data_IF_722446585036
#
_entry.id   IF_722446585036
#
_cell.length_a   1.000
_cell.length_b   1.000
_cell.length_c   1.000
_cell.angle_alpha   90.00
_cell.angle_beta   90.00
_cell.angle_gamma   90.00
#
_symmetry.space_group_name_H-M   'P 1'
#
loop_
_entity.id
_entity.type
_entity.pdbx_description
1 polymer ?
#
# COMPACT_ATOMS: atom_id res chain seq x y z
N UNK A 1 18.57 -19.14 1.07
CA UNK A 1 17.57 -20.64 -0.34
C UNK A 1 17.59 -21.81 0.19
N UNK A 2 16.39 -22.21 0.43
CA UNK A 2 16.16 -23.62 0.44
C UNK A 2 16.39 -24.44 -0.73
N UNK A 3 16.25 -25.49 -0.10
CA UNK A 3 16.35 -26.55 -1.46
C UNK A 3 15.27 -26.83 -2.16
N UNK A 4 13.88 -26.54 -1.66
CA UNK A 4 12.62 -26.31 -2.50
C UNK A 4 12.87 -24.65 -3.71
N UNK A 5 12.96 -23.54 -2.75
CA UNK A 5 13.60 -22.17 -3.85
C UNK A 5 14.60 -22.72 -4.67
N UNK A 6 15.39 -23.40 -4.77
CA UNK A 6 16.48 -24.11 -5.52
C UNK A 6 16.05 -24.97 -6.85
N UNK A 7 14.99 -25.83 -6.53
CA UNK A 7 14.07 -26.21 -7.23
C UNK A 7 13.58 -25.69 -8.30
N UNK A 8 12.53 -25.05 -7.84
CA UNK A 8 11.23 -24.29 -8.58
C UNK A 8 12.21 -22.88 -9.22
N UNK A 9 13.29 -22.51 -8.97
CA UNK A 9 14.11 -21.54 -9.51
C UNK A 9 15.07 -22.17 -10.69
N UNK A 10 15.18 -23.35 -10.58
CA UNK A 10 15.76 -24.39 -11.99
C UNK A 10 14.54 -24.80 -12.64
N UNK A 11 13.30 -25.40 -12.28
CA UNK A 11 12.45 -25.06 -13.11
C UNK A 11 12.09 -24.03 -13.94
N UNK A 12 11.56 -22.89 -13.33
CA UNK A 12 11.18 -21.47 -14.37
C UNK A 12 12.69 -21.28 -14.91
N UNK A 13 14.00 -21.81 -15.07
CA UNK A 13 15.46 -20.97 -15.68
C UNK A 13 14.94 -21.25 -17.12
N UNK A 14 14.11 -21.67 -18.39
CA UNK A 14 14.01 -21.51 -19.09
C UNK A 14 13.27 -20.69 -20.06
N UNK A 15 12.23 -20.05 -18.79
CA UNK A 15 10.94 -18.90 -18.84
C UNK A 15 11.40 -17.85 -18.65
N UNK A 16 12.79 -17.48 -17.84
CA UNK A 16 13.76 -16.42 -17.67
C UNK A 16 14.23 -16.31 -18.80
N UNK A 17 14.72 -15.02 -19.49
CA UNK A 17 15.64 -14.72 -20.73
C UNK A 17 16.65 -14.60 -19.93
N UNK A 18 18.33 -14.76 -20.85
CA UNK A 18 19.73 -14.67 -20.24
C UNK A 18 19.31 -15.26 -18.42
N UNK A 19 19.05 -16.58 -18.15
CA UNK A 19 19.05 -16.84 -17.16
C UNK A 19 20.88 -17.23 -16.75
N UNK A 20 21.45 -16.87 -15.62
CA UNK A 20 22.37 -17.34 -15.00
C UNK A 20 22.85 -17.57 -13.76
N UNK A 21 23.33 -18.70 -13.44
CA UNK A 21 23.88 -18.91 -12.09
C UNK A 21 25.07 -18.35 -11.58
N UNK A 22 25.08 -17.42 -10.79
CA UNK A 22 26.18 -16.37 -10.93
C UNK A 22 27.29 -16.62 -9.66
N UNK A 23 26.45 -17.39 -8.81
CA UNK A 23 27.53 -18.05 -7.83
C UNK A 23 26.48 -18.59 -6.63
N UNK A 24 26.62 -19.50 -5.59
CA UNK A 24 25.83 -20.49 -4.74
C UNK A 24 25.22 -19.02 -4.27
N UNK A 25 23.63 -19.51 -4.61
CA UNK A 25 22.73 -18.81 -3.61
C UNK A 25 22.34 -17.62 -4.79
N UNK A 26 23.15 -16.91 -6.02
CA UNK A 26 23.02 -16.27 -6.58
C UNK A 26 22.17 -16.26 -7.96
N UNK A 27 21.33 -15.87 -8.66
CA UNK A 27 21.14 -15.96 -9.99
C UNK A 27 20.71 -14.38 -10.18
N UNK A 28 21.42 -14.51 -12.07
CA UNK A 28 20.99 -13.05 -12.52
C UNK A 28 20.41 -13.88 -14.06
N UNK A 29 19.12 -12.89 -14.22
CA UNK A 29 18.47 -12.84 -15.90
C UNK A 29 17.87 -11.20 -15.79
N UNK A 30 17.30 -11.78 -17.12
CA UNK A 30 16.81 -10.20 -17.53
C UNK A 30 15.23 -10.26 -16.53
N UNK A 31 14.99 -8.78 -16.36
CA UNK A 31 13.96 -8.20 -15.46
C UNK A 31 12.56 -8.88 -16.36
N UNK A 32 11.48 -9.93 -16.18
CA UNK A 32 10.22 -10.39 -16.82
C UNK A 32 9.35 -9.29 -16.94
N UNK A 33 9.60 -8.11 -15.54
CA UNK A 33 8.26 -7.60 -15.65
C UNK A 33 8.67 -6.35 -16.44
N UNK A 34 10.20 -5.51 -16.50
CA UNK A 34 10.85 -4.10 -17.00
C UNK A 34 10.88 -4.76 -18.51
N UNK A 35 11.59 -5.66 -18.54
CA UNK A 35 12.45 -5.98 -19.63
C UNK A 35 13.77 -5.67 -19.75
N UNK A 36 13.89 -5.01 -18.76
CA UNK A 36 15.38 -4.15 -18.50
C UNK A 36 15.82 -3.13 -19.78
N UNK A 37 16.63 -2.76 -20.88
CA UNK A 37 17.18 -2.17 -21.53
C UNK A 37 15.92 -2.45 -23.13
N UNK A 38 15.39 -1.93 -23.75
CA UNK A 38 15.16 -1.65 -24.88
C UNK A 38 16.23 -1.72 -25.66
N UNK A 39 17.26 -0.57 -25.47
CA UNK A 39 18.65 0.11 -26.19
C UNK A 39 19.30 -1.16 -26.19
N UNK A 40 19.67 -1.86 -24.83
CA UNK A 40 21.18 -3.26 -25.01
C UNK A 40 19.92 -4.28 -24.70
N UNK A 41 19.95 -4.93 -25.73
CA UNK A 41 19.15 -6.05 -25.74
C UNK A 41 20.47 -6.97 -24.66
N UNK A 42 20.96 -6.82 -24.30
CA UNK A 42 22.33 -7.68 -23.00
C UNK A 42 21.95 -7.35 -21.71
N UNK A 43 22.00 -6.48 -21.36
CA UNK A 43 21.27 -5.77 -20.04
C UNK A 43 20.60 -7.07 -18.95
N UNK A 44 21.25 -7.62 -18.07
CA UNK A 44 20.19 -8.46 -17.27
C UNK A 44 20.73 -7.90 -15.72
N UNK A 45 19.34 -7.49 -15.43
CA UNK A 45 19.26 -6.21 -14.09
C UNK A 45 18.53 -6.80 -12.92
N UNK A 46 17.70 -8.28 -13.25
CA UNK A 46 17.24 -9.33 -12.20
C UNK A 46 18.09 -10.15 -11.27
N UNK A 47 17.89 -9.89 -10.23
CA UNK A 47 18.66 -10.87 -9.42
C UNK A 47 17.62 -12.05 -8.55
N UNK A 48 17.85 -13.25 -7.97
CA UNK A 48 17.15 -14.16 -7.38
C UNK A 48 18.37 -13.82 -6.37
N UNK A 49 18.57 -13.53 -5.28
CA UNK A 49 19.60 -13.84 -3.96
C UNK A 49 19.01 -14.19 -2.63
N UNK A 50 19.76 -15.03 -2.01
CA UNK A 50 19.08 -15.38 -0.29
C UNK A 50 19.05 -13.90 0.54
N UNK A 51 18.10 -14.09 1.16
CA UNK A 51 18.08 -13.28 2.57
C UNK A 51 17.81 -14.47 3.60
N UNK A 52 18.77 -14.92 4.93
CA UNK A 52 18.49 -15.98 5.44
C UNK A 52 18.23 -17.11 5.29
N UNK A 53 17.44 -17.67 5.20
CA UNK A 53 16.88 -19.32 4.37
C UNK A 53 16.01 -18.94 3.30
N UNK A 54 15.37 -17.52 3.06
CA UNK A 54 15.05 -17.82 2.02
C UNK A 54 15.41 -16.61 0.85
N UNK A 55 14.53 -16.44 -0.65
CA UNK A 55 15.27 -15.90 -1.74
C UNK A 55 14.37 -14.81 -1.87
N UNK A 56 15.03 -13.83 -1.94
CA UNK A 56 14.16 -12.69 -3.22
C UNK A 56 14.53 -12.72 -4.25
N UNK A 57 14.10 -11.74 -5.11
CA UNK A 57 13.90 -10.86 -5.94
C UNK A 57 14.10 -9.32 -6.10
N UNK A 58 15.26 -9.23 -6.71
CA UNK A 58 15.35 -7.42 -7.05
C UNK A 58 15.62 -7.02 -8.14
N UNK A 59 15.14 -6.03 -9.24
CA UNK A 59 15.83 -5.63 -10.49
C UNK A 59 16.09 -4.14 -10.30
N UNK A 60 17.79 -3.92 -10.63
CA UNK A 60 18.17 -2.78 -10.30
C UNK A 60 18.01 -1.64 -11.45
N UNK A 61 16.97 -2.30 -12.53
CA UNK A 61 16.38 -1.05 -13.67
C UNK A 61 15.08 -0.86 -13.03
N UNK A 62 14.35 -1.26 -12.62
CA UNK A 62 12.21 -1.01 -12.26
C UNK A 62 12.72 -0.78 -10.34
N UNK A 63 13.54 -0.96 -9.95
CA UNK A 63 13.32 -1.05 -8.69
C UNK A 63 12.77 -1.89 -7.82
N UNK A 64 12.08 -3.02 -8.73
CA UNK A 64 10.99 -4.16 -8.11
C UNK A 64 11.67 -4.84 -7.24
N UNK A 65 11.46 -4.71 -5.97
CA UNK A 65 11.38 -6.34 -4.99
C UNK A 65 10.52 -7.05 -4.23
N UNK A 66 10.99 -8.04 -4.36
CA UNK A 66 9.54 -9.27 -4.00
C UNK A 66 10.83 -10.10 -3.44
N UNK A 67 9.62 -11.29 -2.78
CA UNK A 67 9.78 -12.76 -2.32
C UNK A 67 10.01 -13.98 -3.61
N UNK A 68 10.80 -14.47 -3.42
CA UNK A 68 10.73 -15.73 -4.48
C UNK A 68 8.69 -16.21 -4.77
N UNK A 69 8.16 -16.08 -3.76
CA UNK A 69 7.04 -16.58 -3.64
C UNK A 69 6.13 -15.49 -4.54
N UNK A 70 6.18 -14.46 -4.48
CA UNK A 70 5.11 -13.35 -4.96
C UNK A 70 6.07 -13.17 -6.54
N UNK A 71 7.60 -13.37 -6.91
CA UNK A 71 8.00 -13.43 -8.38
C UNK A 71 7.66 -14.62 -9.11
N UNK A 72 7.59 -16.01 -8.24
CA UNK A 72 6.99 -16.73 -9.08
C UNK A 72 5.52 -16.68 -8.83
N UNK A 73 4.89 -16.36 -8.31
CA UNK A 73 3.01 -16.17 -8.88
C UNK A 73 3.08 -15.43 -9.93
N UNK A 74 3.83 -14.11 -10.39
CA UNK A 74 4.18 -13.33 -11.41
C UNK A 74 4.32 -13.68 -12.52
N UNK A 75 5.54 -14.54 -12.17
CA UNK A 75 6.17 -15.40 -13.23
C UNK A 75 5.56 -16.29 -13.97
N UNK A 76 4.85 -17.15 -13.15
CA UNK A 76 4.43 -18.52 -13.56
C UNK A 76 3.26 -19.20 -12.43
N UNK A 77 2.13 -18.74 -12.79
CA UNK A 77 1.30 -19.06 -11.85
C UNK A 77 0.86 -20.20 -11.66
N UNK A 78 1.07 -21.34 -12.71
CA UNK A 78 0.82 -22.70 -12.69
C UNK A 78 2.21 -23.45 -11.60
N UNK A 79 3.07 -22.87 -12.16
CA UNK A 79 4.39 -23.28 -10.70
C UNK A 79 4.75 -22.84 -9.67
N UNK A 80 3.71 -21.62 -9.60
CA UNK A 80 3.85 -20.92 -7.97
C UNK A 80 2.63 -22.09 -6.85
N UNK A 81 1.96 -22.62 -7.80
CA UNK A 81 0.55 -22.99 -7.35
C UNK A 81 1.27 -24.47 -6.75
N UNK A 82 2.15 -25.24 -7.04
CA UNK A 82 3.02 -26.16 -6.96
C UNK A 82 4.30 -26.06 -5.92
N UNK A 83 4.91 -25.12 -5.92
CA UNK A 83 5.35 -24.44 -4.96
C UNK A 83 4.76 -24.09 -3.83
N UNK A 84 4.01 -23.36 -3.74
CA UNK A 84 3.15 -23.49 -2.26
C UNK A 84 3.04 -24.64 -1.66
N UNK A 85 2.31 -25.83 -2.56
CA UNK A 85 1.88 -26.95 -2.37
C UNK A 85 2.91 -27.89 -1.71
N UNK A 86 3.97 -27.79 -2.29
CA UNK A 86 5.67 -28.87 -1.89
C UNK A 86 6.09 -27.68 -0.97
N UNK A 87 6.24 -26.38 -0.66
CA UNK A 87 6.73 -25.53 0.48
C UNK A 87 5.33 -26.04 2.01
N UNK A 88 4.36 -26.20 1.64
CA UNK A 88 3.29 -26.83 2.38
C UNK A 88 3.49 -28.29 2.91
N UNK A 89 4.02 -29.30 2.36
CA UNK A 89 4.12 -30.37 2.57
C UNK A 89 5.56 -30.89 3.16
N UNK A 90 6.35 -29.74 2.79
CA UNK A 90 7.90 -30.14 3.69
C UNK A 90 7.47 -29.04 5.41
N UNK A 91 6.45 -28.65 5.66
CA UNK A 91 5.76 -28.68 6.55
C UNK A 91 5.92 -26.97 6.53
N UNK A 92 6.20 -26.54 5.70
CA UNK A 92 6.55 -24.76 5.36
C UNK A 92 5.61 -24.37 5.08
N UNK A 93 4.21 -23.71 5.75
CA UNK A 93 3.48 -23.11 5.43
C UNK A 93 3.76 -21.76 4.72
N UNK A 94 3.21 -21.38 3.41
CA UNK A 94 3.34 -20.34 2.51
C UNK A 94 3.50 -18.90 2.99
N UNK A 95 3.64 -18.78 4.65
CA UNK A 95 4.69 -17.57 4.84
C UNK A 95 5.85 -18.20 5.67
N UNK A 96 7.21 -18.05 5.13
CA UNK A 96 8.29 -17.92 5.33
C UNK A 96 9.17 -19.16 6.30
N UNK A 97 8.13 -19.64 7.30
CA UNK A 97 8.75 -19.83 8.50
C UNK A 97 7.65 -21.42 8.63
N UNK A 98 8.16 -22.20 8.76
CA UNK A 98 8.05 -23.86 9.44
C UNK A 98 6.44 -24.07 10.16
N UNK A 99 5.51 -24.56 9.68
CA UNK A 99 4.08 -24.67 10.70
C UNK A 99 4.58 -25.46 11.70
N UNK A 100 3.46 -25.01 12.67
CA UNK A 100 3.67 -25.80 13.68
C UNK A 100 2.86 -27.40 13.67
N UNK A 101 3.27 -28.55 14.27
CA UNK A 101 2.35 -29.47 14.23
C UNK A 101 1.00 -29.29 15.16
N UNK A 102 -0.47 -30.42 14.58
CA UNK A 102 -1.36 -29.63 15.71
C UNK A 102 -1.09 -30.33 16.88
N UNK A 103 0.13 -31.28 17.47
CA UNK A 103 0.50 -31.63 18.59
C UNK A 103 1.33 -29.99 19.31
N UNK A 104 2.37 -29.44 18.61
CA UNK A 104 3.38 -28.63 18.96
C UNK A 104 1.90 -27.37 19.35
N UNK A 105 0.68 -27.15 18.54
CA UNK A 105 -0.14 -26.31 18.80
C UNK A 105 -1.08 -26.18 19.93
N UNK A 106 -1.37 -27.80 20.34
CA UNK A 106 -1.44 -28.07 21.98
C UNK A 106 -0.88 -27.60 22.69
N UNK A 107 0.36 -28.22 22.46
CA UNK A 107 1.16 -28.28 23.99
C UNK A 107 1.53 -27.05 23.87
N UNK A 108 1.86 -25.51 22.88
CA UNK A 108 1.74 -24.29 22.95
C UNK A 108 0.34 -23.33 23.34
N UNK A 109 -0.64 -24.17 23.25
CA UNK A 109 -2.16 -22.84 23.47
C UNK A 109 -2.00 -24.08 25.34
N UNK A 110 -1.62 -25.34 25.70
CA UNK A 110 -1.70 -25.44 26.71
C UNK A 110 -0.33 -24.45 27.79
N UNK A 111 0.57 -24.17 27.12
CA UNK A 111 1.94 -23.27 27.89
C UNK A 111 2.18 -21.89 27.27
N UNK A 112 1.76 -21.57 26.30
CA UNK A 112 1.72 -19.76 26.14
C UNK A 112 0.25 -19.35 26.86
N UNK A 113 1.08 -18.64 27.62
CA UNK A 113 0.14 -17.28 28.37
C UNK A 113 -0.19 -16.31 26.81
N UNK A 114 -1.35 -15.91 26.72
CA UNK A 114 -1.81 -15.10 25.81
C UNK A 114 -0.17 -13.94 25.80
N UNK A 115 0.27 -14.22 24.50
CA UNK A 115 0.99 -12.43 24.70
C UNK A 115 0.44 -11.95 24.21
N UNK A 116 0.13 -10.98 25.10
CA UNK A 116 -1.25 -9.91 24.62
C UNK A 116 0.32 -8.66 24.16
N UNK A 117 0.53 -8.76 22.98
CA UNK A 117 1.28 -7.42 22.19
C UNK A 117 0.94 -6.21 22.73
N UNK A 118 1.40 -5.83 23.83
CA UNK A 118 1.20 -4.31 24.20
C UNK A 118 0.57 -3.50 22.84
N UNK A 119 -0.98 -2.75 23.00
CA UNK A 119 -1.43 -2.16 22.53
C UNK A 119 -0.01 -0.72 22.39
N UNK A 120 0.58 -0.87 21.04
CA UNK A 120 1.42 0.86 21.09
C UNK A 120 0.35 1.79 21.34
N UNK A 121 0.46 2.55 22.09
CA UNK A 121 -0.32 3.54 22.38
C UNK A 121 0.52 4.94 21.97
N UNK A 122 -0.33 6.08 21.32
CA UNK A 122 0.59 7.03 20.39
C UNK A 122 0.58 8.18 21.09
N UNK A 123 1.56 8.32 21.88
CA UNK A 123 1.84 9.43 23.21
C UNK A 123 2.18 10.31 22.97
N UNK A 124 1.28 11.28 21.89
CA UNK A 124 1.75 12.66 21.38
C UNK A 124 0.26 13.29 21.86
N UNK A 125 0.03 14.34 22.12
CA UNK A 125 -0.47 15.54 21.47
C UNK A 125 -1.49 15.40 20.65
N UNK A 126 -3.07 15.58 20.68
CA UNK A 126 -3.88 15.87 19.33
C UNK A 126 -3.75 17.13 18.82
N UNK A 127 -3.52 16.95 17.17
CA UNK A 127 -2.97 17.99 16.67
C UNK A 127 -4.00 18.98 16.77
N UNK A 128 -5.29 19.04 17.35
CA UNK A 128 -6.08 19.97 17.65
C UNK A 128 -6.04 20.72 18.40
N UNK A 129 -5.28 20.41 19.00
CA UNK A 129 -4.68 21.36 20.31
C UNK A 129 -3.36 22.24 20.19
N UNK A 130 -2.74 21.74 19.07
CA UNK A 130 -1.20 22.46 18.66
C UNK A 130 -1.63 23.31 18.10
N UNK A 131 -1.63 24.26 18.14
CA UNK A 131 -1.95 25.73 17.50
C UNK A 131 -1.35 25.65 15.85
N UNK A 132 -0.13 25.49 15.52
CA UNK A 132 0.47 24.95 14.37
C UNK A 132 -0.33 23.97 13.42
N UNK A 133 -0.71 22.83 14.40
CA UNK A 133 -0.67 21.78 13.67
C UNK A 133 -2.75 22.76 13.30
N UNK A 134 -3.36 22.79 14.17
CA UNK A 134 -4.65 23.00 14.08
C UNK A 134 -4.54 24.35 12.95
N UNK A 135 -4.30 25.30 13.35
CA UNK A 135 -4.19 26.26 11.99
C UNK A 135 -4.30 25.28 10.96
N UNK A 136 -3.33 24.45 10.39
CA UNK A 136 -2.88 23.89 9.23
C UNK A 136 -4.37 22.81 9.06
N UNK A 137 -5.27 22.45 9.44
CA UNK A 137 -6.29 21.37 9.77
C UNK A 137 -7.41 22.27 9.46
N UNK A 138 -7.38 23.14 10.27
CA UNK A 138 -8.63 24.11 10.39
C UNK A 138 -8.77 25.04 8.44
N UNK A 139 -7.87 25.18 8.24
CA UNK A 139 -7.42 25.89 6.89
C UNK A 139 -7.74 25.01 5.54
N UNK A 140 -8.18 23.80 6.47
CA UNK A 140 -8.53 22.71 5.05
C UNK A 140 -9.82 22.18 5.44
N UNK A 141 -10.80 23.06 6.22
CA UNK A 141 -11.68 22.65 6.93
C UNK A 141 -12.18 21.07 7.36
N UNK A 142 -10.89 20.81 8.00
CA UNK A 142 -10.66 19.92 8.94
C UNK A 142 -10.67 20.39 10.46
N UNK A 143 -11.78 19.32 11.07
CA UNK A 143 -11.87 20.27 12.71
C UNK A 143 -12.37 19.22 13.59
N UNK A 144 -12.14 18.21 13.06
CA UNK A 144 -12.15 16.57 13.93
C UNK A 144 -11.51 15.69 13.43
N UNK A 145 -11.10 14.73 14.02
CA UNK A 145 -10.10 12.96 13.34
C UNK A 145 -9.17 12.93 14.56
N UNK A 146 -9.07 11.85 14.57
CA UNK A 146 -7.66 11.10 15.47
C UNK A 146 -6.56 11.37 14.51
N UNK A 147 -6.14 12.65 14.93
CA UNK A 147 -4.94 13.38 14.31
C UNK A 147 -3.85 13.54 15.75
N UNK A 148 -2.72 13.36 15.22
CA UNK A 148 -1.88 13.88 16.80
C UNK A 148 -0.66 14.83 15.67
N UNK A 149 0.07 15.45 16.84
CA UNK A 149 1.27 16.46 16.36
C UNK A 149 2.07 15.81 16.86
N UNK A 150 3.29 15.96 16.15
CA UNK A 150 4.40 14.83 16.64
C UNK A 150 5.48 16.55 16.32
N UNK A 151 6.53 17.29 17.21
CA UNK A 151 7.14 18.22 16.53
C UNK A 151 8.42 18.03 15.97
N UNK A 152 9.08 16.34 16.47
CA UNK A 152 9.88 15.69 15.49
C UNK A 152 9.40 14.62 15.43
N UNK A 153 8.96 13.92 14.27
CA UNK A 153 8.49 12.77 13.86
C UNK A 153 9.28 11.95 13.32
N UNK A 154 10.39 11.92 13.40
CA UNK A 154 11.70 10.67 13.06
C UNK A 154 12.18 10.69 14.63
N UNK A 155 12.03 11.48 15.73
CA UNK A 155 11.91 10.71 16.99
C UNK A 155 10.93 9.76 17.32
N UNK A 156 9.82 10.65 17.20
CA UNK A 156 8.45 9.69 17.41
C UNK A 156 8.23 8.60 17.19
N UNK A 157 8.80 8.12 15.64
CA UNK A 157 8.82 7.18 14.82
C UNK A 157 10.21 5.93 15.40
N UNK A 158 11.13 6.45 16.01
CA UNK A 158 11.77 5.92 16.61
C UNK A 158 11.38 5.39 18.10
N UNK A 159 10.18 6.04 19.22
CA UNK A 159 9.57 5.11 19.97
C UNK A 159 8.71 4.37 19.78
N UNK A 160 8.22 4.29 18.72
CA UNK A 160 7.09 3.11 18.42
C UNK A 160 8.22 1.70 17.60
N UNK A 161 9.07 2.10 16.89
CA UNK A 161 9.91 1.43 16.20
C UNK A 161 11.24 2.22 16.28
N UNK A 162 11.48 1.49 17.17
CA UNK A 162 13.44 1.69 17.08
C UNK A 162 14.27 1.23 16.10
N UNK A 163 15.58 2.11 15.55
CA UNK A 163 16.22 2.23 14.30
C UNK A 163 15.67 2.45 13.16
N UNK A 164 14.35 3.11 13.22
CA UNK A 164 13.99 3.17 11.38
C UNK A 164 14.66 4.75 11.38
N UNK A 165 15.25 5.80 12.10
CA UNK A 165 15.85 6.87 11.55
C UNK A 165 17.43 6.91 12.20
N UNK A 166 18.52 6.54 11.64
CA UNK A 166 19.73 6.86 11.77
C UNK A 166 20.22 7.94 12.73
N UNK A 167 19.44 8.94 12.32
CA UNK A 167 19.89 10.79 13.11
C UNK A 167 18.37 10.98 12.85
N UNK A 168 18.07 11.94 14.31
CA UNK A 168 16.93 12.34 14.28
C UNK A 168 17.13 13.80 14.29
N UNK A 169 18.22 14.79 13.70
CA UNK A 169 18.17 16.08 14.35
C UNK A 169 17.45 16.90 13.69
N UNK A 170 17.54 16.16 12.39
CA UNK A 170 16.54 17.03 11.29
C UNK A 170 15.10 16.71 10.83
N UNK A 171 14.79 16.20 12.52
CA UNK A 171 13.18 15.79 12.36
C UNK A 171 12.63 17.00 12.19
N UNK A 172 11.65 16.70 11.05
CA UNK A 172 10.26 18.02 10.87
C UNK A 172 8.92 17.80 12.11
N UNK A 173 8.03 18.57 11.93
CA UNK A 173 6.58 18.61 12.59
C UNK A 173 5.98 18.20 11.72
N UNK A 174 5.32 17.11 12.27
CA UNK A 174 4.49 16.60 11.37
C UNK A 174 3.32 16.10 11.78
N UNK A 175 1.71 16.23 11.26
CA UNK A 175 0.52 15.74 11.78
C UNK A 175 0.33 13.85 11.99
N UNK A 176 0.76 13.96 12.59
CA UNK A 176 0.19 11.55 12.78
C UNK A 176 -1.03 11.36 12.64
N UNK A 177 -0.57 10.42 11.68
CA UNK A 177 -2.25 9.67 10.90
C UNK A 177 -2.02 8.57 11.21
N UNK A 178 -2.79 7.91 12.10
CA UNK A 178 -2.33 6.68 12.83
C UNK A 178 -3.22 5.35 11.78
N UNK A 179 -2.22 4.34 10.75
CA UNK A 179 -3.13 2.96 10.47
C UNK A 179 -3.68 2.44 11.29
N UNK A 180 -4.52 1.98 11.72
CA UNK A 180 -5.58 1.15 12.59
C UNK A 180 -6.20 -0.25 11.68
N UNK A 181 -5.72 -1.04 12.71
CA UNK A 181 -6.75 -2.24 12.25
C UNK A 181 -7.04 -3.38 13.63
N UNK A 182 -8.16 -3.36 13.33
CA UNK A 182 -8.61 -4.65 14.61
C UNK A 182 -8.11 -3.72 16.04
N UNK A 183 -8.65 -2.64 16.00
CA UNK A 183 -8.03 -1.47 17.19
C UNK A 183 -6.57 -1.77 17.30
N UNK A 184 -5.64 -2.03 17.00
CA UNK A 184 -4.04 -2.22 16.67
C UNK A 184 -3.43 -1.60 15.45
N UNK A 185 -2.71 -0.63 16.20
CA UNK A 185 -1.47 0.46 15.20
C UNK A 185 -0.92 -0.94 14.01
N UNK A 186 -0.91 -0.44 13.34
CA UNK A 186 -0.14 -1.49 12.00
C UNK A 186 0.71 -0.32 11.35
N UNK A 187 0.59 0.97 11.37
CA UNK A 187 1.55 1.88 10.58
C UNK A 187 1.09 3.29 10.96
N UNK A 188 1.62 4.69 10.60
CA UNK A 188 1.55 5.75 10.89
C UNK A 188 2.16 6.61 9.42
N UNK A 189 1.17 7.41 9.13
CA UNK A 189 1.66 8.32 8.20
C UNK A 189 1.99 9.73 8.41
N UNK A 190 2.78 10.43 8.61
CA UNK A 190 3.17 11.45 8.71
C UNK A 190 3.01 12.55 7.65
N UNK A 191 2.40 13.87 8.07
CA UNK A 191 2.06 14.93 6.92
C UNK A 191 3.00 16.52 7.59
N UNK A 192 3.32 16.56 6.61
CA UNK A 192 4.70 17.88 6.74
C UNK A 192 3.61 19.15 7.05
N UNK A 193 4.46 19.58 7.96
CA UNK A 193 3.41 21.15 7.69
C UNK A 193 4.48 22.13 7.14
N UNK A 194 5.62 21.87 7.15
CA UNK A 194 6.89 22.76 6.11
C UNK A 194 6.56 22.73 4.86
N UNK A 195 6.95 23.47 3.65
CA UNK A 195 7.16 23.33 2.39
C UNK A 195 7.80 22.06 2.03
N UNK A 196 8.12 21.10 2.70
CA UNK A 196 8.87 19.63 2.29
C UNK A 196 8.19 18.83 1.07
N UNK A 197 9.06 18.93 -0.08
CA UNK A 197 8.26 18.21 -1.27
C UNK A 197 7.92 16.83 -0.93
N UNK A 198 8.40 16.01 0.22
CA UNK A 198 7.74 14.85 0.96
C UNK A 198 6.86 15.45 1.86
N UNK A 199 5.74 15.64 0.95
CA UNK A 199 4.25 16.06 1.84
C UNK A 199 3.97 14.73 2.39
N UNK A 200 3.95 13.28 2.37
CA UNK A 200 3.44 12.62 3.21
C UNK A 200 4.26 11.06 2.96
N UNK A 201 4.88 10.63 4.72
CA UNK A 201 5.59 9.87 5.15
C UNK A 201 5.07 8.61 5.64
N UNK A 202 4.72 7.80 5.18
CA UNK A 202 4.29 6.66 5.40
C UNK A 202 5.26 5.66 5.84
N UNK A 203 5.19 5.07 7.85
CA UNK A 203 6.10 3.77 8.07
C UNK A 203 5.40 3.08 8.41
N UNK A 204 5.61 1.46 7.89
CA UNK A 204 5.08 0.74 8.74
C UNK A 204 5.31 0.11 10.18
N UNK A 205 4.97 -0.51 11.00
CA UNK A 205 4.85 -1.57 12.04
C UNK A 205 5.02 -2.65 11.62
N UNK A 206 3.76 -3.39 11.01
CA UNK A 206 3.55 -4.41 10.01
C UNK A 206 3.58 -4.38 8.74
N UNK A 207 4.55 -4.77 8.15
CA UNK A 207 4.68 -4.96 6.69
C UNK A 207 4.09 -5.30 6.15
N UNK A 208 3.46 -6.72 6.51
CA UNK A 208 2.35 -7.58 5.36
C UNK A 208 0.83 -6.92 5.83
N UNK A 209 0.74 -5.48 6.61
CA UNK A 209 -0.22 -4.80 6.61
C UNK A 209 -0.94 -4.06 5.41
N UNK A 210 -2.02 -3.79 4.99
CA UNK A 210 -2.20 -2.59 4.08
C UNK A 210 -2.31 -1.31 3.86
N UNK A 211 -1.47 -0.26 3.47
CA UNK A 211 -0.93 0.71 3.60
C UNK A 211 -2.52 1.66 3.60
N UNK A 212 -3.75 1.43 4.01
CA UNK A 212 -5.18 2.03 3.82
C UNK A 212 -5.44 2.16 5.32
N UNK A 213 -5.92 4.22 5.30
CA UNK A 213 -6.61 4.29 6.67
C UNK A 213 -8.05 3.97 6.38
N UNK A 214 -8.83 4.23 7.75
CA UNK A 214 -10.10 4.26 8.02
C UNK A 214 -10.90 2.67 7.78
N UNK A 215 -9.94 2.13 8.18
CA UNK A 215 -10.52 0.21 7.48
C UNK A 215 -11.28 -0.53 8.99
N UNK A 216 -11.33 0.47 9.67
CA UNK A 216 -12.02 -0.34 11.20
C UNK A 216 -13.12 0.96 11.18
N UNK A 217 -13.01 1.71 10.57
CA UNK A 217 -14.39 2.69 10.93
C UNK A 217 -15.76 2.67 9.93
N UNK A 218 -15.34 1.85 9.10
CA UNK A 218 -16.66 1.41 7.87
C UNK A 218 -16.93 0.90 7.92
N UNK A 219 -18.57 0.99 7.36
CA UNK A 219 -19.68 -0.14 7.04
C UNK A 219 -19.19 -1.19 6.28
N UNK A 220 -18.81 -2.29 6.39
CA UNK A 220 -18.85 -2.86 4.57
C UNK A 220 -20.42 -3.21 4.07
N UNK A 221 -21.34 -2.87 4.85
CA UNK A 221 -22.58 -3.12 3.62
C UNK A 221 -23.12 -2.15 2.85
N UNK A 222 -21.92 -0.77 3.28
CA UNK A 222 -22.54 -0.05 2.62
C UNK A 222 -21.10 0.21 1.35
N UNK A 223 -21.47 1.03 0.04
CA UNK A 223 -20.77 1.44 -1.18
C UNK A 223 -19.31 2.02 0.27
N UNK A 224 -18.25 1.59 -0.44
CA UNK A 224 -16.96 1.87 0.13
C UNK A 224 -16.39 2.83 -0.46
N UNK A 225 -15.74 4.04 -0.36
CA UNK A 225 -15.09 5.20 -1.16
C UNK A 225 -14.07 4.61 -0.99
N UNK A 226 -13.02 4.56 -1.84
CA UNK A 226 -11.46 4.61 -1.83
C UNK A 226 -10.98 5.85 -2.48
N UNK A 227 -10.08 6.57 -1.36
CA UNK A 227 -9.85 8.13 -2.01
C UNK A 227 -8.44 8.11 -1.64
N UNK A 228 -7.93 8.65 -2.51
CA UNK A 228 -5.99 8.65 -2.37
C UNK A 228 -5.76 9.25 -1.14
N UNK A 229 -5.94 10.38 -0.60
CA UNK A 229 -5.67 11.57 0.81
C UNK A 229 -6.35 10.60 2.05
N UNK A 230 -5.56 10.65 3.08
CA UNK A 230 -6.66 10.35 4.59
C UNK A 230 -7.04 11.59 4.94
N UNK A 231 -6.84 12.57 4.61
CA UNK A 231 -7.39 14.32 4.81
C UNK A 231 -9.18 14.22 3.87
N UNK A 232 -9.03 13.64 2.78
CA UNK A 232 -9.65 13.60 1.66
C UNK A 232 -10.97 12.63 2.35
N UNK A 233 -10.15 11.97 2.57
CA UNK A 233 -11.40 10.32 3.80
C UNK A 233 -12.03 11.11 4.81
N UNK A 234 -12.06 12.61 5.13
CA UNK A 234 -12.67 13.07 6.63
C UNK A 234 -14.02 13.75 6.16
N UNK A 235 -14.13 14.04 4.22
CA UNK A 235 -14.93 14.87 4.18
C UNK A 235 -16.08 13.56 3.32
N UNK A 236 -15.48 11.98 3.08
CA UNK A 236 -16.44 11.36 2.87
C UNK A 236 -16.97 10.51 3.09
N UNK A 237 -18.20 9.87 3.66
CA UNK A 237 -18.73 9.01 4.39
C UNK A 237 -18.24 8.25 4.10
N UNK A 238 -17.88 6.91 4.95
CA UNK A 238 -18.02 5.66 4.68
C UNK A 238 -16.50 5.64 3.49
N UNK A 239 -15.98 5.91 3.94
CA UNK A 239 -14.74 5.71 3.24
C UNK A 239 -13.10 5.25 3.70
N UNK A 240 -12.10 5.29 2.84
CA UNK A 240 -11.05 4.64 3.23
C UNK A 240 -9.84 5.42 2.38
N UNK A 241 -8.94 6.08 2.74
CA UNK A 241 -7.83 6.40 2.03
C UNK A 241 -7.11 5.66 1.84
N UNK A 242 -6.14 5.66 0.70
CA UNK A 242 -4.54 4.58 0.05
C UNK A 242 -3.61 5.64 0.35
N UNK A 243 -3.08 5.23 1.64
CA UNK A 243 -1.61 5.63 1.83
C UNK A 243 -0.17 5.87 0.97
N UNK A 244 -0.84 5.60 -0.04
CA UNK A 244 0.59 5.22 -1.18
C UNK A 244 0.55 3.60 -1.65
N UNK A 245 -0.30 2.96 -1.11
CA UNK A 245 -0.66 1.48 -2.00
C UNK A 245 -1.35 1.72 -3.37
N UNK A 246 -0.79 0.56 -4.16
CA UNK A 246 -1.53 0.72 -5.73
C UNK A 246 -2.63 0.30 -5.77
N UNK A 247 -3.90 -0.04 -4.66
CA UNK A 247 -5.22 0.14 -5.13
C UNK A 247 -5.36 -1.75 -4.96
N UNK A 248 -4.77 -2.44 -4.70
CA UNK A 248 -4.90 -3.79 -4.03
C UNK A 248 -5.01 -3.70 -2.34
N UNK A 249 -6.59 -4.05 -2.25
CA UNK A 249 -6.98 -4.01 -1.04
C UNK A 249 -7.87 -5.34 -1.11
N UNK A 250 -6.82 -6.32 -0.34
CA UNK A 250 -7.67 -7.29 -0.27
C UNK A 250 -8.54 -7.76 1.40
N UNK A 251 -8.67 -6.55 2.19
CA UNK A 251 -9.40 -6.76 3.20
C UNK A 251 -10.86 -6.35 2.55
N UNK A 252 -11.03 -5.44 1.57
CA UNK A 252 -12.12 -5.02 0.50
C UNK A 252 -12.89 -6.05 -0.71
N UNK A 253 -11.84 -7.51 -0.51
CA UNK A 253 -12.06 -8.06 -2.03
C UNK A 253 -13.68 -7.89 -2.14
N UNK A 254 -14.63 -8.35 -0.79
CA UNK A 254 -16.05 -8.32 -0.62
C UNK A 254 -16.66 -7.44 -0.07
N UNK A 255 -16.37 -6.60 -0.59
CA UNK A 255 -16.60 -4.99 -0.35
C UNK A 255 -17.06 -4.35 -1.48
N UNK A 256 -18.22 -3.89 -1.57
CA UNK A 256 -18.88 -2.90 -2.90
C UNK A 256 -17.85 -1.53 -2.85
N UNK A 257 -16.84 -1.60 -3.69
CA UNK A 257 -15.50 -0.44 -3.65
C UNK A 257 -16.03 0.67 -4.69
N UNK A 258 -15.94 1.79 -4.71
CA UNK A 258 -16.07 3.11 -5.38
C UNK A 258 -14.70 4.14 -5.01
N UNK A 259 -13.95 3.78 -6.34
CA UNK A 259 -12.89 4.69 -6.42
C UNK A 259 -13.25 6.29 -6.80
N UNK A 260 -12.42 6.83 -5.56
CA UNK A 260 -12.13 8.03 -5.77
C UNK A 260 -10.96 8.64 -6.39
N UNK A 261 -10.65 9.22 -7.31
CA UNK A 261 -9.21 9.66 -7.53
C UNK A 261 -9.04 11.31 -7.40
N UNK A 262 -7.84 11.65 -7.39
CA UNK A 262 -8.22 13.39 -8.13
C UNK A 262 -8.60 13.61 -9.70
N UNK A 263 -9.27 15.06 -9.64
CA UNK A 263 -9.86 15.52 -10.90
C UNK A 263 -8.66 15.89 -11.56
N UNK A 264 -8.20 15.19 -11.76
CA UNK A 264 -6.09 15.71 -12.79
C UNK A 264 -6.37 15.22 -13.93
N UNK A 265 -7.56 15.77 -14.99
CA UNK A 265 -7.66 15.13 -16.13
C UNK A 265 -6.60 15.23 -17.66
N UNK A 266 -5.16 15.71 -16.88
CA UNK A 266 -3.92 16.15 -17.58
C UNK A 266 -2.87 15.17 -16.96
N UNK A 267 -3.23 14.59 -15.91
CA UNK A 267 -2.08 13.51 -15.26
C UNK A 267 -2.13 12.23 -15.74
N UNK A 268 -1.22 12.18 -16.29
CA UNK A 268 -0.85 10.59 -16.71
C UNK A 268 -1.06 9.41 -16.31
N UNK A 269 -0.62 9.85 -14.75
CA UNK A 269 -0.84 8.51 -13.61
C UNK A 269 -1.98 8.34 -13.59
N UNK A 270 -2.97 9.43 -13.27
CA UNK A 270 -4.31 9.64 -12.46
C UNK A 270 -5.06 8.82 -13.51
N UNK A 271 -5.01 9.33 -15.10
CA UNK A 271 -5.65 8.89 -15.90
C UNK A 271 -5.55 7.44 -16.18
N UNK A 272 -4.17 7.24 -15.68
CA UNK A 272 -3.91 5.84 -16.22
C UNK A 272 -4.08 4.85 -14.90
N UNK A 273 -4.67 5.57 -14.05
CA UNK A 273 -5.11 4.70 -12.67
C UNK A 273 -6.39 4.36 -12.64
N UNK A 274 -7.76 5.58 -13.19
CA UNK A 274 -8.97 5.44 -13.49
C UNK A 274 -9.05 4.27 -14.74
N UNK A 275 -8.59 4.67 -16.05
CA UNK A 275 -8.95 3.54 -17.25
C UNK A 275 -8.45 2.06 -16.42
N UNK A 276 -7.30 1.63 -15.94
CA UNK A 276 -7.54 0.22 -15.07
C UNK A 276 -8.37 0.05 -14.20
N UNK A 277 -8.81 1.03 -13.56
CA UNK A 277 -9.81 0.57 -12.63
C UNK A 277 -11.31 0.16 -13.67
N UNK A 278 -11.55 1.10 -14.55
CA UNK A 278 -12.35 0.73 -15.59
C UNK A 278 -12.03 -0.29 -16.19
N UNK A 279 -11.12 -0.47 -16.80
CA UNK A 279 -10.89 -2.11 -17.56
C UNK A 279 -11.43 -3.10 -15.88
N UNK A 280 -11.01 -3.24 -15.16
CA UNK A 280 -11.22 -4.44 -14.38
C UNK A 280 -12.95 -4.26 -13.95
N UNK A 281 -13.49 -3.48 -14.57
CA UNK A 281 -14.79 -3.47 -14.08
C UNK A 281 -15.67 -2.56 -12.86
N UNK A 282 -14.68 -1.83 -12.29
CA UNK A 282 -14.82 -1.65 -11.13
C UNK A 282 -15.74 -0.82 -10.71
N UNK A 283 -16.41 0.25 -9.77
CA UNK A 283 -16.67 1.26 -9.58
C UNK A 283 -15.88 2.49 -9.41
N UNK A 284 -16.14 3.91 -10.46
CA UNK A 284 -15.13 4.69 -10.50
C UNK A 284 -15.94 6.02 -10.35
N UNK A 285 -15.65 6.93 -9.50
CA UNK A 285 -16.20 8.97 -9.60
C UNK A 285 -15.47 8.89 -10.93
N UNK A 286 -16.22 9.58 -12.05
CA UNK A 286 -15.86 10.56 -13.01
C UNK A 286 -16.21 12.12 -13.03
N UNK A 287 -15.48 13.10 -12.49
CA UNK A 287 -15.72 14.32 -12.09
C UNK A 287 -16.66 14.97 -13.09
N UNK A 288 -17.30 15.82 -12.51
CA UNK A 288 -18.05 16.57 -14.02
C UNK A 288 -17.28 17.62 -14.56
N UNK A 289 -17.36 17.82 -15.52
CA UNK A 289 -16.44 19.04 -16.52
C UNK A 289 -16.38 20.55 -16.20
N UNK A 290 -17.51 20.69 -15.14
CA UNK A 290 -17.66 22.09 -14.81
C UNK A 290 -16.89 21.87 -13.10
N UNK A 291 -16.43 20.91 -12.57
CA UNK A 291 -15.92 20.81 -11.31
C UNK A 291 -14.31 20.99 -12.06
N UNK A 292 -13.51 22.76 -11.34
CA UNK A 292 -11.95 22.35 -11.38
C UNK A 292 -10.81 22.57 -10.79
N UNK A 293 -11.53 22.20 -9.24
CA UNK A 293 -10.69 22.22 -7.80
C UNK A 293 -10.24 20.99 -8.53
N UNK A 294 -8.91 20.56 -7.83
CA UNK A 294 -8.27 19.47 -7.89
C UNK A 294 -8.60 17.93 -7.22
N UNK A 295 -8.50 18.52 -6.00
CA UNK A 295 -8.78 17.31 -4.99
C UNK A 295 -10.13 17.48 -4.14
N UNK A 296 -10.49 16.98 -3.35
CA UNK A 296 -11.83 16.75 -2.66
C UNK A 296 -11.84 17.92 -1.31
N UNK A 297 -10.33 18.23 -0.99
CA UNK A 297 -10.14 19.40 -0.12
C UNK A 297 -10.35 20.47 -0.13
N UNK A 298 -10.07 20.72 -1.86
CA UNK A 298 -10.18 22.03 -2.39
C UNK A 298 -11.39 21.91 -3.01
N UNK A 299 -12.09 21.28 -3.29
CA UNK A 299 -13.37 21.42 -3.82
C UNK A 299 -14.38 21.70 -2.15
N UNK A 300 -14.04 21.02 -1.21
CA UNK A 300 -14.81 21.26 -0.11
C UNK A 300 -14.69 22.92 0.31
N UNK A 301 -13.40 23.48 -0.29
CA UNK A 301 -12.73 24.93 0.37
C UNK A 301 -13.21 25.99 -0.77
N UNK A 302 -13.89 25.28 -1.85
CA UNK A 302 -14.32 25.79 -3.06
C UNK A 302 -16.07 26.26 -2.58
N UNK A 303 -16.53 25.37 -1.62
CA UNK A 303 -17.86 25.32 -1.08
C UNK A 303 -18.89 24.36 -1.57
N UNK A 304 -18.29 23.34 -2.15
CA UNK A 304 -19.04 22.05 -3.14
C UNK A 304 -19.78 21.44 -1.91
N UNK A 305 -20.46 20.62 -1.88
CA UNK A 305 -21.48 19.65 -1.19
C UNK A 305 -20.12 17.96 -2.21
N UNK A 306 -19.40 17.60 -2.06
CA UNK A 306 -18.35 17.08 -2.58
C UNK A 306 -19.13 15.35 -2.29
N UNK A 307 -19.83 15.36 -1.25
CA UNK A 307 -20.37 14.24 -1.08
C UNK A 307 -21.73 13.64 -1.86
N UNK A 308 -22.36 14.86 -2.36
CA UNK A 308 -23.35 14.36 -3.69
C UNK A 308 -22.56 14.25 -4.87
N UNK A 309 -21.48 15.37 -5.09
CA UNK A 309 -21.31 15.31 -6.23
C UNK A 309 -20.71 13.63 -6.22
N UNK A 310 -19.52 13.21 -5.39
CA UNK A 310 -19.48 11.86 -5.27
C UNK A 310 -20.32 10.88 -5.53
N UNK A 311 -21.42 11.09 -4.75
CA UNK A 311 -22.47 9.95 -4.93
C UNK A 311 -23.22 9.94 -6.83
N UNK A 312 -23.37 11.19 -7.13
CA UNK A 312 -24.18 11.12 -8.36
C UNK A 312 -23.45 11.06 -9.59
N UNK A 313 -21.89 10.48 -9.61
CA UNK A 313 -20.87 10.96 -10.43
C UNK A 313 -20.30 9.24 -10.44
N UNK A 314 -21.23 7.96 -9.78
CA UNK A 314 -20.43 6.47 -9.55
C UNK A 314 -20.90 6.75 -11.32
N UNK A 315 -19.55 5.86 -11.85
CA UNK A 315 -19.63 4.96 -13.08
C UNK A 315 -19.38 3.66 -13.09
N UNK A 316 -19.76 2.76 -14.27
CA UNK A 316 -18.98 1.59 -14.38
C UNK A 316 -19.18 0.77 -15.77
N UNK A 317 -18.74 -0.08 -16.55
CA UNK A 317 -18.18 -0.71 -17.37
C UNK A 317 -18.35 0.90 -18.68
N UNK A 318 -19.14 0.86 -19.97
CA UNK A 318 -19.25 1.22 -20.65
C UNK A 318 -19.71 2.80 -20.52
N UNK A 319 -20.40 3.31 -19.11
CA UNK A 319 -20.42 4.46 -19.07
C UNK A 319 -19.89 4.99 -18.62
N UNK A 320 -18.86 4.78 -17.60
CA UNK A 320 -17.49 5.53 -16.89
C UNK A 320 -16.89 5.71 -18.23
N UNK A 321 -16.88 4.33 -19.39
CA UNK A 321 -15.26 4.50 -20.39
C UNK A 321 -16.19 5.81 -21.12
N UNK A 322 -17.01 6.03 -21.47
CA UNK A 322 -17.45 7.45 -22.28
C UNK A 322 -17.59 8.41 -21.25
N UNK A 323 -17.64 8.13 -20.71
CA UNK A 323 -17.69 9.82 -19.19
C UNK A 323 -16.29 10.14 -19.00
N UNK A 324 -15.06 9.25 -18.95
CA UNK A 324 -14.06 9.03 -18.71
C UNK A 324 -13.23 9.81 -20.03
N UNK A 325 -13.29 9.57 -21.13
CA UNK A 325 -13.09 9.94 -22.51
C UNK A 325 -13.97 11.19 -22.59
N UNK A 326 -14.76 11.90 -22.28
CA UNK A 326 -15.20 13.18 -22.25
C UNK A 326 -13.94 13.68 -21.28
N UNK A 327 -13.73 13.38 -19.81
CA UNK A 327 -13.26 13.91 -18.59
C UNK A 327 -11.63 14.05 -19.16
N UNK A 328 -11.07 12.94 -19.93
CA UNK A 328 -9.71 13.23 -19.47
C UNK A 328 -9.47 14.15 -21.00
N UNK A 329 -8.03 14.47 -20.84
CA UNK A 329 -7.53 15.80 -21.84
C UNK A 329 -6.14 15.50 -22.30
N UNK A 330 -5.82 14.52 -22.43
CA UNK A 330 -4.45 13.69 -23.34
C UNK A 330 -4.68 13.02 -24.36
#
# INVERSE_FOLDING_TARGET
MDFIDVKYINLISSRLPKFKKVKPNLYNFRCPICGDSQKQKNKARGYLYRVKNNTNYKCHNCGVSMSFNNFLKDVDFETHKQYIFEKFKDGKTGKNFPAETPEDIFKKVETSKPEFKEKIVINLPSAFLESRSKNYLESRAIFRGEFYFARNFMEFVNSIKPDTFKSTNYGEERIVIPLIRNNTLIGVQGRALSSNPIKYLTIMLDDDAPKVYGLDTIDKRLPVYVVEGPFDSTFINNSVAMCGSDGEISDLERSDKVFVYDNEPRNKEIVGRIERCIERGDRVVIWPTNIREKDINDMVLSGHNVQEIVESNVYTGLQAKLKFTTWKKI
#
